data_IF_903676102938
#
_entry.id   IF_903676102938
#
_cell.length_a   1.000
_cell.length_b   1.000
_cell.length_c   1.000
_cell.angle_alpha   90.00
_cell.angle_beta   90.00
_cell.angle_gamma   90.00
#
_symmetry.space_group_name_H-M   'P 1'
#
loop_
_entity.id
_entity.type
_entity.pdbx_description
1 polymer ?
#
# COMPACT_ATOMS: atom_id res chain seq x y z
N UNK A 1 -14.71 1.58 1.95
CA UNK A 1 -14.10 0.91 1.99
C UNK A 1 -12.61 1.44 1.06
N UNK A 2 -11.58 0.43 1.46
CA UNK A 2 -10.50 1.25 1.10
C UNK A 2 -10.13 0.47 -0.36
N UNK A 3 -10.09 1.29 -1.44
CA UNK A 3 -10.14 1.36 -2.68
C UNK A 3 -8.48 0.41 -2.77
N UNK A 4 -9.06 -0.30 -3.91
CA UNK A 4 -7.59 -1.05 -4.01
C UNK A 4 -7.83 -2.14 -5.44
N UNK A 5 -6.73 -1.99 -6.55
CA UNK A 5 -6.22 -2.72 -7.48
C UNK A 5 -5.22 -3.79 -7.31
N UNK A 6 -5.60 -4.71 -8.20
CA UNK A 6 -4.43 -6.13 -8.01
C UNK A 6 -3.36 -6.23 -9.50
N UNK A 7 -2.51 -6.73 -9.12
CA UNK A 7 -1.80 -7.19 -10.44
C UNK A 7 -0.73 -8.66 -9.94
N UNK A 8 -0.56 -9.00 -10.52
CA UNK A 8 0.10 -10.51 -10.71
C UNK A 8 1.36 -10.38 -10.14
N UNK A 9 1.34 -11.22 -9.03
CA UNK A 9 3.01 -11.27 -8.15
C UNK A 9 4.15 -11.60 -9.07
N UNK A 10 4.19 -12.17 -10.16
CA UNK A 10 5.10 -11.80 -10.75
C UNK A 10 5.34 -10.44 -12.19
N UNK A 11 4.44 -9.39 -11.33
CA UNK A 11 4.70 -8.26 -12.14
C UNK A 11 5.92 -7.57 -12.03
N UNK A 12 6.61 -6.96 -13.10
CA UNK A 12 7.66 -6.07 -12.73
C UNK A 12 7.35 -4.71 -12.18
N UNK A 13 8.24 -3.87 -12.38
CA UNK A 13 8.10 -2.42 -11.83
C UNK A 13 7.88 -1.76 -12.82
N UNK A 14 8.34 -2.34 -14.63
CA UNK A 14 7.59 -1.13 -15.08
C UNK A 14 5.73 -1.60 -15.36
N UNK A 15 5.70 -3.05 -15.37
CA UNK A 15 4.44 -3.66 -15.66
C UNK A 15 3.26 -2.79 -14.35
N UNK A 16 4.15 -2.62 -13.22
CA UNK A 16 3.23 -2.14 -11.74
C UNK A 16 3.14 -0.52 -12.05
N UNK A 17 4.29 -0.20 -13.01
CA UNK A 17 4.32 1.66 -13.57
C UNK A 17 2.48 1.90 -13.95
N UNK A 18 2.82 0.85 -15.17
CA UNK A 18 1.86 1.02 -16.11
C UNK A 18 0.38 1.04 -15.63
N UNK A 19 0.01 0.42 -14.89
CA UNK A 19 -0.99 0.11 -14.05
C UNK A 19 -1.16 1.33 -13.29
N UNK A 20 -0.42 1.68 -12.38
CA UNK A 20 -0.65 2.84 -11.85
C UNK A 20 -0.87 4.35 -12.25
N UNK A 21 -0.23 4.23 -14.02
CA UNK A 21 -0.40 5.12 -14.43
C UNK A 21 -1.84 5.05 -15.41
N UNK A 22 -2.57 4.17 -15.60
CA UNK A 22 -4.02 4.08 -15.97
C UNK A 22 -5.03 4.55 -14.65
N UNK A 23 -4.78 3.55 -13.40
CA UNK A 23 -5.62 3.77 -12.58
C UNK A 23 -5.12 5.21 -12.11
N UNK A 24 -4.32 5.53 -11.56
CA UNK A 24 -4.06 6.75 -10.37
C UNK A 24 -3.86 8.35 -11.62
N UNK A 25 -3.64 8.14 -12.76
CA UNK A 25 -2.86 9.26 -13.75
C UNK A 25 -1.97 9.81 -13.06
N UNK A 26 -0.61 8.66 -13.03
CA UNK A 26 0.39 9.68 -12.56
C UNK A 26 1.82 8.62 -13.80
N UNK A 27 1.70 9.85 -14.80
CA UNK A 27 2.60 9.60 -15.70
C UNK A 27 3.73 9.64 -15.77
N UNK A 28 4.67 10.18 -14.12
CA UNK A 28 5.89 10.24 -14.43
C UNK A 28 6.21 9.53 -13.19
N UNK A 29 5.59 8.33 -12.74
CA UNK A 29 5.88 8.01 -11.23
C UNK A 29 7.00 6.95 -11.34
N UNK A 30 7.59 6.98 -10.10
CA UNK A 30 8.72 5.94 -10.05
C UNK A 30 8.24 5.21 -8.49
N UNK A 31 8.64 4.03 -9.15
CA UNK A 31 8.88 3.00 -7.80
C UNK A 31 9.95 3.05 -6.68
N UNK A 32 9.79 2.98 -5.44
CA UNK A 32 10.63 2.91 -4.62
C UNK A 32 10.70 1.74 -3.17
N UNK A 33 11.37 1.27 -3.25
CA UNK A 33 11.48 0.42 -2.28
C UNK A 33 10.78 0.70 -0.76
N UNK A 34 10.05 0.03 -0.53
CA UNK A 34 9.53 -0.05 1.34
C UNK A 34 10.13 -0.58 1.41
N UNK A 35 9.29 -0.66 3.30
CA UNK A 35 9.62 -2.13 4.18
C UNK A 35 9.85 -3.14 3.37
N UNK A 36 10.28 -4.06 3.81
CA UNK A 36 10.92 -5.47 4.03
C UNK A 36 10.35 -6.71 5.03
N UNK A 37 9.90 -5.64 6.11
CA UNK A 37 9.90 -6.12 7.76
C UNK A 37 8.24 -5.74 8.10
N UNK A 38 7.86 -6.40 9.31
CA UNK A 38 6.92 -6.18 9.48
C UNK A 38 6.98 -4.56 10.20
N UNK A 39 5.76 -3.94 10.31
CA UNK A 39 5.89 -2.72 11.22
C UNK A 39 5.14 -2.17 12.07
N UNK A 40 5.42 -2.42 13.47
CA UNK A 40 4.22 -2.55 14.44
C UNK A 40 3.97 -1.38 14.96
N UNK A 41 4.70 -0.49 14.53
CA UNK A 41 4.39 1.24 14.67
C UNK A 41 3.84 2.00 14.02
N UNK A 42 2.48 2.87 14.22
CA UNK A 42 2.22 3.64 13.05
C UNK A 42 3.56 4.62 12.42
N UNK A 43 3.24 4.05 11.39
CA UNK A 43 4.66 5.09 9.67
C UNK A 43 3.38 5.30 8.81
N UNK A 44 4.27 6.33 7.98
CA UNK A 44 3.60 6.67 6.36
C UNK A 44 4.59 6.51 5.50
N UNK A 45 4.01 6.38 4.38
CA UNK A 45 5.21 6.35 3.21
C UNK A 45 5.42 7.31 3.13
N UNK A 46 6.54 7.31 2.08
CA UNK A 46 7.57 8.61 1.59
C UNK A 46 6.43 10.27 1.56
N UNK A 47 6.89 11.23 1.55
CA UNK A 47 6.08 12.76 0.78
C UNK A 47 6.08 11.86 -0.51
N UNK A 48 4.69 12.43 -1.51
CA UNK A 48 4.68 12.40 -2.89
C UNK A 48 4.18 11.08 -3.10
N UNK A 49 3.98 9.82 -2.13
CA UNK A 49 3.58 8.84 -2.54
C UNK A 49 1.80 9.09 -2.91
N UNK A 50 1.58 7.81 -4.13
CA UNK A 50 0.59 7.92 -5.00
C UNK A 50 -0.47 6.93 -4.31
N UNK A 51 0.32 6.07 -4.20
CA UNK A 51 0.18 4.58 -3.91
C UNK A 51 1.10 3.80 -2.86
N UNK A 52 0.29 3.13 -2.42
CA UNK A 52 1.28 1.68 -1.77
C UNK A 52 0.99 0.32 -2.30
N UNK A 53 2.20 -0.25 -2.91
CA UNK A 53 2.18 -1.63 -3.55
C UNK A 53 2.12 -2.32 -2.22
N UNK A 54 1.50 -3.74 -2.24
CA UNK A 54 1.28 -4.78 -0.67
C UNK A 54 1.52 -6.09 -1.28
N UNK A 55 2.89 -6.60 -0.90
CA UNK A 55 3.18 -8.30 -1.33
C UNK A 55 3.03 -8.82 0.19
N UNK A 56 1.74 -9.48 0.27
CA UNK A 56 1.65 -10.46 1.38
C UNK A 56 2.29 -11.65 1.27
N UNK A 57 3.28 -12.10 2.47
CA UNK A 57 3.84 -13.55 1.81
C UNK A 57 2.60 -14.92 1.74
N UNK A 58 2.94 -15.84 1.96
CA UNK A 58 2.19 -17.04 2.12
C UNK A 58 1.89 -17.23 3.22
N UNK A 59 3.39 -16.84 4.35
CA UNK A 59 2.81 -17.05 5.84
C UNK A 59 1.92 -16.12 6.13
N UNK A 60 1.35 -15.01 5.32
CA UNK A 60 0.54 -14.50 6.26
C UNK A 60 0.65 -12.96 6.71
N UNK A 61 -0.28 -11.94 6.51
CA UNK A 61 -0.07 -10.75 7.10
C UNK A 61 -1.07 -9.84 7.19
N UNK A 62 -1.29 -8.75 7.38
CA UNK A 62 -2.31 -7.72 7.13
C UNK A 62 -1.58 -6.55 7.27
N UNK A 63 -1.90 -5.39 6.60
CA UNK A 63 -1.80 -3.85 6.17
C UNK A 63 -2.47 -3.23 6.85
N UNK A 64 -3.13 -2.49 7.86
CA UNK A 64 -4.08 -1.46 8.41
C UNK A 64 -3.90 -0.24 8.36
N UNK A 65 -4.81 0.11 7.50
CA UNK A 65 -4.44 2.32 7.33
C UNK A 65 -5.52 2.58 8.00
N UNK A 66 -4.75 4.08 8.60
CA UNK A 66 -5.40 5.09 9.33
C UNK A 66 -5.42 6.62 9.11
N UNK A 67 -6.39 7.00 9.08
CA UNK A 67 -6.10 8.56 8.49
C UNK A 67 -6.18 9.40 10.50
N UNK A 68 -4.90 10.12 10.49
CA UNK A 68 -4.87 11.37 11.76
C UNK A 68 -6.37 11.92 11.54
N UNK A 69 -6.98 12.29 12.85
CA UNK A 69 -8.28 12.41 12.97
C UNK A 69 -8.08 13.58 14.31
N UNK A 70 -8.46 14.75 14.01
CA UNK A 70 -8.71 15.74 15.28
C UNK A 70 -9.65 15.78 15.90
N UNK A 71 -10.36 14.45 16.33
CA UNK A 71 -11.43 14.04 17.07
C UNK A 71 -10.67 13.38 18.23
N UNK A 72 -11.56 13.06 19.03
CA UNK A 72 -10.70 12.41 20.34
C UNK A 72 -10.57 11.30 20.96
N UNK A 73 -10.51 10.68 19.69
CA UNK A 73 -10.11 9.22 19.24
C UNK A 73 -8.82 9.33 18.24
N UNK A 74 -7.99 10.23 17.95
CA UNK A 74 -7.08 10.67 17.69
C UNK A 74 -6.81 9.38 16.15
N UNK A 75 -7.11 8.68 15.90
CA UNK A 75 -6.96 8.07 14.90
C UNK A 75 -8.18 7.22 14.20
N UNK A 76 -8.73 7.22 13.07
CA UNK A 76 -9.86 6.60 12.73
C UNK A 76 -9.02 5.73 11.49
N UNK A 77 -9.94 4.35 11.60
CA UNK A 77 -9.58 3.48 10.50
C UNK A 77 -10.19 3.21 9.44
N UNK A 78 -9.69 3.21 8.26
CA UNK A 78 -9.89 3.37 6.78
C UNK A 78 -9.94 1.93 6.23
N UNK A 79 -9.40 1.18 6.79
CA UNK A 79 -9.65 0.16 6.53
C UNK A 79 -8.20 -0.54 6.38
N UNK A 80 -8.37 -1.93 6.04
CA UNK A 80 -6.71 -3.15 5.69
C UNK A 80 -7.27 -3.97 4.19
N UNK A 81 -5.65 -4.64 3.90
CA UNK A 81 -5.48 -5.61 3.14
C UNK A 81 -4.46 -6.68 3.61
N UNK A 82 -5.63 -7.80 4.39
CA UNK A 82 -5.21 -8.88 4.62
C UNK A 82 -4.73 -9.92 4.13
N UNK A 83 -4.41 -10.99 4.18
CA UNK A 83 -4.77 -12.38 3.81
C UNK A 83 -5.27 -13.64 3.66
N UNK A 84 -6.75 -12.99 4.67
CA UNK A 84 -7.91 -13.66 4.93
C UNK A 84 -8.66 -13.49 3.99
N UNK A 85 -8.27 -12.24 3.10
CA UNK A 85 -8.62 -12.11 1.24
C UNK A 85 -7.75 -13.00 0.32
N UNK A 86 -8.57 -14.47 0.08
CA UNK A 86 -7.84 -15.23 -1.12
C UNK A 86 -7.00 -14.36 -1.94
N UNK A 87 -7.91 -13.17 -3.10
CA UNK A 87 -6.55 -12.78 -4.11
C UNK A 87 -5.92 -11.85 -3.39
N UNK A 88 -5.74 -11.25 -2.34
CA UNK A 88 -4.62 -10.30 -1.95
C UNK A 88 -3.55 -11.18 -1.48
N UNK A 89 -3.93 -12.53 -1.09
CA UNK A 89 -2.25 -14.01 -0.75
C UNK A 89 -2.00 -14.18 -1.78
N UNK A 90 -2.68 -13.87 -3.36
CA UNK A 90 -2.46 -14.58 -4.67
C UNK A 90 -1.65 -13.20 -5.40
N UNK A 91 -1.99 -12.02 -5.04
CA UNK A 91 -1.82 -10.69 -6.00
C UNK A 91 -0.81 -9.85 -4.80
N UNK A 92 -0.01 -9.03 -6.38
CA UNK A 92 0.52 -7.53 -5.60
C UNK A 92 -1.18 -6.82 -5.37
N UNK A 93 -1.18 -5.87 -4.07
CA UNK A 93 -2.32 -4.91 -4.05
C UNK A 93 -1.92 -3.85 -4.00
N UNK A 94 -2.48 -2.69 -4.77
CA UNK A 94 -2.37 -1.77 -4.97
C UNK A 94 -2.96 -0.33 -4.04
N UNK A 95 -2.72 0.08 -3.73
CA UNK A 95 -3.62 0.80 -2.73
C UNK A 95 -3.57 2.46 -3.08
N UNK A 96 -4.18 2.79 -3.99
CA UNK A 96 -4.14 4.37 -3.80
C UNK A 96 -3.85 5.50 -1.87
N UNK A 97 -3.03 6.15 -2.18
CA UNK A 97 -2.78 6.87 -0.54
C UNK A 97 -2.84 8.14 -0.86
N UNK A 98 -3.76 8.75 0.14
CA UNK A 98 -3.75 9.72 0.54
C UNK A 98 -2.95 10.22 1.44
N UNK A 99 -2.63 11.45 1.71
CA UNK A 99 -1.35 12.15 2.79
C UNK A 99 -2.66 12.60 3.98
N UNK A 100 -1.66 12.51 4.60
CA UNK A 100 -2.42 12.54 6.42
C UNK A 100 -2.45 10.79 6.78
N UNK A 101 -2.81 9.98 5.28
CA UNK A 101 -2.96 8.26 5.65
C UNK A 101 -1.38 8.06 6.63
N UNK A 102 -1.46 6.85 7.53
CA UNK A 102 -0.43 5.82 8.19
C UNK A 102 -1.04 4.64 8.45
N UNK A 103 -0.40 3.42 8.25
CA UNK A 103 -0.41 2.34 8.35
C UNK A 103 0.80 1.36 9.52
N UNK A 104 0.19 0.80 9.66
CA UNK A 104 0.99 -0.12 10.36
C UNK A 104 0.59 -1.89 9.88
N UNK A 105 1.66 -2.65 9.62
CA UNK A 105 1.55 -3.97 8.72
C UNK A 105 1.79 -4.93 10.48
N UNK A 106 1.38 -6.35 9.83
CA UNK A 106 1.25 -7.27 11.12
C UNK A 106 1.87 -8.42 10.20
N UNK A 107 2.72 -9.50 10.47
CA UNK A 107 3.20 -10.39 9.71
C UNK A 107 4.27 -10.04 8.55
N UNK A 108 4.59 -10.87 7.84
CA UNK A 108 5.40 -11.15 6.70
C UNK A 108 4.33 -10.18 5.41
N UNK A 109 4.86 -8.95 5.30
CA UNK A 109 4.37 -8.23 3.97
C UNK A 109 5.25 -7.38 3.83
N UNK A 110 5.37 -6.91 2.77
CA UNK A 110 6.90 -6.62 1.63
C UNK A 110 5.85 -5.20 1.21
N UNK A 111 6.41 -3.87 1.15
CA UNK A 111 5.66 -2.41 0.47
C UNK A 111 6.39 -2.28 -0.68
N UNK A 112 6.18 -1.55 -1.45
CA UNK A 112 6.89 -0.55 -2.34
C UNK A 112 6.06 0.87 -2.67
N UNK A 113 6.52 1.65 -2.74
CA UNK A 113 5.93 3.07 -2.84
C UNK A 113 5.95 3.46 -4.47
N UNK A 114 4.65 3.91 -5.20
CA UNK A 114 4.73 4.50 -5.85
C UNK A 114 4.37 6.48 -5.45
N UNK A 115 5.59 6.95 -6.46
CA UNK A 115 5.92 8.40 -5.96
C UNK A 115 5.91 9.14 -7.07
N UNK A 116 5.45 10.04 -7.07
CA UNK A 116 4.89 11.47 -8.08
C UNK A 116 6.44 11.68 -8.54
N UNK A 117 7.10 11.38 -9.81
CA UNK A 117 7.85 11.81 -10.11
C UNK A 117 8.27 13.29 -10.30
N UNK A 118 9.42 14.04 -10.06
CA UNK A 118 9.16 16.08 -9.92
C UNK A 118 9.78 16.16 -11.41
#
# INVERSE_FOLDING_TARGET
MLQKFRAPKSSTDDELRDICSQELNCEACKIEAGPQKEITTPTSPPSGTVAVIINISNAGGALKVHRTSNNSWGNVFIGMVGSDDEENAKSLVIVPWEDGWHYRSLGDIKLKYVIKGH
#
